data_IF_141739525408
#
_entry.id   IF_141739525408
#
_cell.length_a   1.000
_cell.length_b   1.000
_cell.length_c   1.000
_cell.angle_alpha   90.00
_cell.angle_beta   90.00
_cell.angle_gamma   90.00
#
_symmetry.space_group_name_H-M   'P 1'
#
loop_
_entity.id
_entity.type
_entity.pdbx_description
1 polymer ?
#
# COMPACT_ATOMS: atom_id res chain seq x y z
N UNK A 1 29.33 -37.58 -36.62
CA UNK A 1 28.99 -36.38 -35.96
C UNK A 1 28.92 -35.29 -36.48
N UNK A 2 27.98 -34.54 -35.67
CA UNK A 2 27.18 -33.17 -36.27
C UNK A 2 26.91 -32.54 -34.47
N UNK A 3 28.14 -31.50 -34.22
CA UNK A 3 27.98 -31.33 -33.03
C UNK A 3 26.97 -30.29 -33.01
N UNK A 4 26.22 -30.50 -31.17
CA UNK A 4 25.21 -29.78 -30.96
C UNK A 4 25.64 -28.25 -30.08
N UNK A 5 25.41 -26.98 -31.17
CA UNK A 5 25.51 -26.04 -30.44
C UNK A 5 23.69 -25.16 -29.60
N UNK A 6 23.86 -25.45 -28.60
CA UNK A 6 22.57 -25.32 -27.68
C UNK A 6 22.77 -23.45 -27.91
N UNK A 7 21.60 -23.01 -28.83
CA UNK A 7 21.69 -21.48 -28.46
C UNK A 7 21.71 -20.85 -27.61
N UNK A 8 21.98 -20.29 -26.59
CA UNK A 8 22.64 -19.58 -25.81
C UNK A 8 21.21 -18.63 -25.80
N UNK A 9 20.14 -18.67 -24.43
CA UNK A 9 19.14 -18.06 -24.16
C UNK A 9 19.62 -16.92 -22.90
N UNK A 10 20.22 -15.61 -23.78
CA UNK A 10 20.51 -14.40 -22.62
C UNK A 10 19.23 -14.04 -22.01
N UNK A 11 19.15 -14.61 -20.76
CA UNK A 11 18.05 -13.75 -20.41
C UNK A 11 18.47 -12.60 -19.77
N UNK A 12 18.57 -11.84 -20.40
CA UNK A 12 19.11 -10.02 -19.53
C UNK A 12 18.59 -9.56 -18.96
N UNK A 13 18.61 -10.01 -17.44
CA UNK A 13 17.95 -8.89 -16.56
C UNK A 13 17.68 -7.46 -17.06
N UNK A 14 16.32 -7.01 -16.64
CA UNK A 14 15.69 -5.81 -16.93
C UNK A 14 16.93 -5.43 -16.37
N UNK A 15 17.41 -4.13 -17.46
CA UNK A 15 18.84 -3.08 -17.11
C UNK A 15 18.06 -2.10 -16.11
N UNK A 16 18.31 -1.74 -14.98
CA UNK A 16 17.97 -0.91 -13.72
C UNK A 16 17.94 0.39 -14.59
N UNK A 17 16.92 1.18 -14.40
CA UNK A 17 17.61 2.13 -15.08
C UNK A 17 18.21 3.39 -14.31
N UNK A 18 19.10 3.57 -14.47
CA UNK A 18 20.14 4.44 -13.40
C UNK A 18 19.07 5.81 -13.45
N UNK A 19 18.02 6.49 -12.54
CA UNK A 19 17.52 7.73 -12.31
C UNK A 19 18.71 8.47 -11.82
N UNK A 20 18.82 9.24 -13.29
CA UNK A 20 20.26 10.29 -13.05
C UNK A 20 19.58 11.72 -12.11
N UNK A 21 18.72 11.66 -11.33
CA UNK A 21 17.81 12.36 -10.91
C UNK A 21 17.61 12.27 -9.32
N UNK A 22 18.47 11.48 -8.36
CA UNK A 22 18.37 11.35 -7.33
C UNK A 22 18.11 12.58 -6.44
N UNK A 23 19.42 13.39 -6.56
CA UNK A 23 18.84 14.95 -5.83
C UNK A 23 17.78 15.42 -6.16
N UNK A 24 16.78 15.11 -6.82
CA UNK A 24 15.78 16.07 -7.40
C UNK A 24 14.55 14.60 -6.51
N UNK A 25 14.60 13.32 -6.24
CA UNK A 25 13.81 12.62 -5.53
C UNK A 25 14.00 12.73 -3.82
N UNK A 26 14.54 13.53 -3.10
CA UNK A 26 14.62 14.32 -1.41
C UNK A 26 13.40 13.24 -1.01
N UNK A 27 14.04 12.09 -0.28
CA UNK A 27 12.64 11.99 0.41
C UNK A 27 12.70 13.30 1.29
N UNK A 28 11.12 13.66 1.61
CA UNK A 28 10.47 14.49 2.80
C UNK A 28 11.10 14.18 4.43
N UNK A 29 11.65 14.96 5.31
CA UNK A 29 12.19 14.86 6.43
C UNK A 29 10.87 14.50 7.08
N UNK A 30 11.27 13.52 7.97
CA UNK A 30 10.11 13.12 8.97
C UNK A 30 9.88 14.58 9.79
N UNK A 31 10.60 15.71 9.99
CA UNK A 31 9.80 16.57 10.80
C UNK A 31 9.07 17.86 9.74
N UNK A 32 9.21 17.33 8.34
CA UNK A 32 8.00 18.03 7.33
C UNK A 32 6.94 17.61 7.11
N UNK A 33 6.77 16.07 7.48
CA UNK A 33 5.78 15.53 7.38
C UNK A 33 4.70 15.56 8.82
N UNK A 34 5.96 15.40 9.89
CA UNK A 34 4.81 15.97 11.44
C UNK A 34 4.49 17.34 11.11
N UNK A 35 5.32 18.48 10.82
CA UNK A 35 4.37 19.96 10.76
C UNK A 35 3.72 19.88 9.72
N UNK A 36 3.57 19.35 8.58
CA UNK A 36 2.45 19.39 7.53
C UNK A 36 1.06 18.76 8.29
N UNK A 37 1.34 17.46 8.77
CA UNK A 37 0.24 16.70 9.58
C UNK A 37 -0.84 17.35 10.27
N UNK A 38 0.61 18.18 11.64
CA UNK A 38 -0.18 19.33 12.67
C UNK A 38 -0.39 20.07 11.67
N UNK A 39 0.00 21.21 11.01
CA UNK A 39 0.16 22.27 10.51
C UNK A 39 -1.90 21.72 9.77
N UNK A 40 -2.27 20.50 9.15
CA UNK A 40 -3.37 20.73 8.46
C UNK A 40 -4.05 20.56 9.73
N UNK A 41 -4.14 19.82 10.43
CA UNK A 41 -5.03 19.81 12.10
C UNK A 41 -5.19 21.40 13.06
N UNK A 42 -4.45 22.22 13.10
CA UNK A 42 -4.94 23.21 13.34
C UNK A 42 -6.06 24.68 11.80
N UNK A 43 -5.62 24.37 11.03
CA UNK A 43 -6.86 24.85 9.93
C UNK A 43 -8.20 23.93 9.94
N UNK A 44 -7.94 22.83 9.47
CA UNK A 44 -9.03 21.82 9.05
C UNK A 44 -10.53 22.00 9.62
N UNK A 45 -10.79 22.02 11.29
CA UNK A 45 -11.92 22.29 11.47
C UNK A 45 -12.38 23.99 11.40
N UNK A 46 -11.35 25.06 10.92
CA UNK A 46 -11.97 25.68 10.46
C UNK A 46 -12.45 26.39 8.92
N UNK A 47 -11.49 25.47 8.15
CA UNK A 47 -12.00 25.08 6.58
C UNK A 47 -13.01 24.46 6.70
N UNK A 48 -13.47 23.31 7.31
CA UNK A 48 -15.02 22.66 7.32
C UNK A 48 -15.83 23.37 7.86
N UNK A 49 -15.99 24.39 8.44
CA UNK A 49 -16.96 25.11 9.47
C UNK A 49 -17.08 26.38 7.99
N UNK A 50 -16.36 26.89 7.50
CA UNK A 50 -16.23 27.83 6.42
C UNK A 50 -16.76 27.24 5.04
N UNK A 51 -16.90 26.26 5.05
CA UNK A 51 -17.09 25.07 3.95
C UNK A 51 -18.77 24.81 4.09
N UNK A 52 -18.75 24.57 5.77
CA UNK A 52 -20.07 24.21 5.98
C UNK A 52 -21.35 25.26 5.76
N UNK A 53 -20.51 26.50 5.93
CA UNK A 53 -21.09 28.01 6.08
C UNK A 53 -21.69 28.42 5.02
N UNK A 54 -20.48 28.24 3.76
CA UNK A 54 -20.98 28.74 2.60
C UNK A 54 -21.97 27.51 1.30
N UNK A 55 -21.81 26.19 2.17
CA UNK A 55 -22.92 25.50 1.38
C UNK A 55 -24.35 25.61 2.49
N UNK A 56 -24.91 26.96 3.02
CA UNK A 56 -25.92 27.05 3.71
C UNK A 56 -26.12 26.17 4.92
N UNK A 57 -25.30 25.06 5.10
CA UNK A 57 -25.49 24.32 6.69
C UNK A 57 -25.19 25.17 7.78
N UNK A 58 -25.83 24.88 8.91
CA UNK A 58 -25.99 25.07 10.50
C UNK A 58 -24.63 24.16 10.61
N UNK A 59 -23.80 24.82 11.01
CA UNK A 59 -22.68 23.46 11.44
C UNK A 59 -21.54 24.76 12.63
N UNK A 60 -21.74 24.25 13.64
CA UNK A 60 -20.59 24.47 14.82
C UNK A 60 -19.61 24.92 15.03
N UNK A 61 -19.32 26.20 15.71
CA UNK A 61 -17.95 26.89 15.55
C UNK A 61 -16.78 26.13 16.07
N UNK A 62 -15.87 25.93 15.91
CA UNK A 62 -14.68 25.02 15.97
C UNK A 62 -14.76 24.93 17.32
N UNK A 63 -14.45 24.64 18.13
CA UNK A 63 -13.72 24.37 19.85
C UNK A 63 -12.41 24.63 19.90
N UNK A 64 -11.73 25.86 20.83
CA UNK A 64 -10.49 26.08 20.53
C UNK A 64 -10.07 24.97 21.38
N UNK A 65 -8.88 24.13 20.67
CA UNK A 65 -8.40 23.51 20.97
C UNK A 65 -6.69 23.02 21.74
N UNK A 66 -6.07 22.93 22.66
CA UNK A 66 -4.65 22.90 23.09
C UNK A 66 -4.15 22.15 22.07
N UNK A 67 -3.14 22.48 22.46
CA UNK A 67 -1.60 21.72 21.65
C UNK A 67 -1.57 19.71 21.46
N UNK A 68 -1.97 19.58 23.00
CA UNK A 68 -1.50 18.59 23.02
C UNK A 68 -2.82 17.93 22.09
N UNK A 69 -4.06 18.23 22.66
CA UNK A 69 -5.19 17.38 21.97
C UNK A 69 -5.16 17.67 20.36
N UNK A 70 -4.48 18.17 19.50
CA UNK A 70 -4.11 18.61 18.32
C UNK A 70 -3.32 17.56 17.77
N UNK A 71 -2.02 17.74 18.47
CA UNK A 71 -0.53 16.50 18.58
C UNK A 71 -1.58 15.18 18.80
N UNK A 72 -1.89 14.80 19.55
CA UNK A 72 -2.95 13.77 20.13
C UNK A 72 -3.87 13.30 18.80
N UNK A 73 -4.61 14.13 18.55
CA UNK A 73 -5.37 13.66 17.46
C UNK A 73 -4.52 13.72 16.51
N UNK A 74 -3.43 13.91 15.53
CA UNK A 74 -2.66 14.06 14.37
C UNK A 74 -2.12 12.82 14.66
N UNK A 75 -1.78 11.95 15.86
CA UNK A 75 -0.91 10.82 16.02
C UNK A 75 -2.01 9.84 16.13
N UNK A 76 -3.01 9.68 16.20
CA UNK A 76 -4.29 8.87 16.51
C UNK A 76 -4.81 8.53 14.60
N UNK A 77 -4.56 9.59 13.90
CA UNK A 77 -5.45 9.35 12.91
C UNK A 77 -3.84 8.75 11.69
N UNK A 78 -2.55 9.23 12.37
CA UNK A 78 -1.78 8.92 12.01
C UNK A 78 -1.20 7.29 11.94
N UNK A 79 -2.09 6.61 13.23
CA UNK A 79 -1.84 5.23 12.86
C UNK A 79 -3.15 4.60 13.00
N UNK A 80 -4.31 5.32 12.79
CA UNK A 80 -5.38 4.71 12.01
C UNK A 80 -4.56 4.57 10.41
N UNK A 81 -4.22 5.60 9.75
CA UNK A 81 -3.93 5.34 8.66
C UNK A 81 -2.61 4.36 7.98
N UNK A 82 -1.88 4.12 8.99
CA UNK A 82 -0.78 3.06 8.91
C UNK A 82 -1.55 1.89 9.09
N UNK A 83 -1.98 1.73 10.06
CA UNK A 83 -3.24 0.42 10.54
C UNK A 83 -3.98 0.23 9.44
N UNK A 84 -4.75 0.67 8.72
CA UNK A 84 -5.22 0.54 7.51
C UNK A 84 -4.93 -0.28 6.23
N UNK A 85 -3.29 0.67 6.21
CA UNK A 85 -2.78 0.30 5.19
C UNK A 85 -1.97 -1.19 5.29
N UNK A 86 -1.79 -1.40 6.54
CA UNK A 86 -1.30 -2.77 7.27
C UNK A 86 -2.28 -3.98 6.82
N UNK A 87 -3.50 -3.77 7.48
CA UNK A 87 -4.88 -4.49 6.93
C UNK A 87 -5.16 -4.49 5.66
N UNK A 88 -4.84 -3.75 4.53
CA UNK A 88 -5.08 -3.86 2.83
C UNK A 88 -3.93 -4.94 2.65
N UNK A 89 -2.57 -4.87 3.14
CA UNK A 89 -1.71 -5.45 2.64
C UNK A 89 -1.97 -7.17 3.00
N UNK A 90 -2.43 -7.42 4.78
CA UNK A 90 -2.21 -8.38 4.63
C UNK A 90 -3.49 -8.73 4.15
N UNK A 91 -4.25 -8.50 3.71
CA UNK A 91 -5.58 -8.88 3.38
C UNK A 91 -5.34 -9.65 1.71
N UNK A 92 -4.34 -8.88 1.21
CA UNK A 92 -4.27 -9.15 -0.24
C UNK A 92 -3.24 -10.46 -0.40
N UNK A 93 -2.17 -10.66 1.02
CA UNK A 93 -1.12 -11.42 0.82
C UNK A 93 -1.83 -12.99 1.73
N UNK A 94 -3.04 -13.02 2.43
CA UNK A 94 -4.01 -14.06 2.89
C UNK A 94 -4.66 -14.47 1.57
N UNK A 95 -5.43 -13.38 0.59
CA UNK A 95 -5.73 -13.82 -0.57
C UNK A 95 -4.71 -14.10 -2.09
N UNK A 96 -3.46 -14.19 -1.48
CA UNK A 96 -2.84 -14.89 -2.65
C UNK A 96 -2.39 -16.10 -2.37
N UNK A 97 -2.32 -16.35 -0.36
CA UNK A 97 -1.71 -17.74 -0.22
C UNK A 97 -3.09 -18.65 -0.78
N UNK A 98 -4.21 -18.17 -0.17
CA UNK A 98 -5.32 -18.88 -0.42
C UNK A 98 -5.47 -19.24 -2.23
N UNK A 99 -4.85 -18.38 -3.16
CA UNK A 99 -5.21 -18.40 -4.56
C UNK A 99 -4.09 -19.57 -4.68
N UNK A 100 -2.48 -19.77 -4.19
CA UNK A 100 -1.87 -20.54 -4.52
C UNK A 100 -1.75 -21.70 -4.07
N UNK A 101 -2.81 -21.84 -3.24
CA UNK A 101 -2.81 -23.34 -2.69
C UNK A 101 -3.72 -23.94 -3.13
N UNK A 102 -4.94 -23.17 -3.35
CA UNK A 102 -5.76 -23.82 -3.99
C UNK A 102 -5.67 -24.36 -5.41
N UNK A 103 -4.65 -23.61 -6.30
CA UNK A 103 -4.29 -23.98 -7.71
C UNK A 103 -3.25 -25.54 -7.48
N UNK A 104 -2.41 -25.37 -6.33
CA UNK A 104 -1.64 -26.68 -6.15
C UNK A 104 -2.30 -27.81 -5.85
N UNK A 105 -3.92 -27.85 -5.29
CA UNK A 105 -4.32 -28.82 -4.59
C UNK A 105 -5.16 -29.34 -6.01
N UNK A 106 -6.02 -28.44 -6.20
CA UNK A 106 -6.16 -28.67 -8.13
C UNK A 106 -5.13 -29.44 -8.93
N UNK A 107 -4.25 -29.28 -8.70
CA UNK A 107 -3.47 -29.72 -9.88
C UNK A 107 -2.73 -31.31 -9.08
N UNK A 108 -2.64 -30.90 -7.74
CA UNK A 108 -2.09 -32.97 -7.16
C UNK A 108 -3.22 -33.53 -7.26
N UNK A 109 -4.57 -33.37 -7.34
CA UNK A 109 -5.72 -34.35 -7.55
C UNK A 109 -6.05 -34.42 -8.80
N UNK A 110 -5.70 -33.57 -9.88
CA UNK A 110 -5.48 -34.07 -11.05
C UNK A 110 -4.79 -34.92 -12.03
N UNK A 111 -3.46 -34.84 -10.94
CA UNK A 111 -2.23 -35.49 -11.34
C UNK A 111 -2.57 -37.03 -11.01
N UNK A 112 -3.15 -36.91 -9.36
CA UNK A 112 -3.85 -38.37 -8.56
C UNK A 112 -4.62 -39.09 -9.71
N UNK A 113 -6.01 -38.10 -10.18
CA UNK A 113 -6.61 -38.82 -10.89
C UNK A 113 -6.35 -39.74 -11.92
N UNK A 114 -5.30 -38.66 -13.12
CA UNK A 114 -4.80 -39.36 -14.11
C UNK A 114 -3.97 -40.62 -14.16
N UNK A 115 -3.19 -40.41 -13.06
CA UNK A 115 -2.28 -41.36 -12.48
C UNK A 115 -3.46 -43.28 -12.21
N UNK A 116 -4.82 -42.74 -11.01
CA UNK A 116 -5.60 -44.01 -11.17
C UNK A 116 -6.32 -44.79 -12.05
N UNK A 117 -6.80 -43.57 -13.07
CA UNK A 117 -7.59 -43.89 -14.46
C UNK A 117 -6.76 -43.98 -15.71
N UNK A 118 -5.28 -43.85 -16.01
CA UNK A 118 -4.70 -44.26 -16.93
C UNK A 118 -3.77 -45.98 -17.04
N UNK A 119 -4.13 -46.58 -15.64
CA UNK A 119 -3.59 -47.57 -15.20
C UNK A 119 -4.08 -48.53 -15.34
N UNK A 120 -4.22 -49.43 -16.93
CA UNK A 120 -4.53 -50.44 -17.41
C UNK A 120 -4.09 -50.44 -19.06
#
# INVERSE_FOLDING_TARGET
>A
MGDADAGSYSGVAPKKKITQFVHWARPKSSLYEYNYDYGSYYYRPMIDYLDSRSRGVRSDIPVPQYWEERALRSYMDRNRRTQSVRISRDAQLLQNIRSSQSHYVVHAKTTARKLTVGGF
#
